data_IF_355327111685
#
_entry.id   IF_355327111685
#
_cell.length_a   1.000
_cell.length_b   1.000
_cell.length_c   1.000
_cell.angle_alpha   90.00
_cell.angle_beta   90.00
_cell.angle_gamma   90.00
#
_symmetry.space_group_name_H-M   'P 1'
#
loop_
_entity.id
_entity.type
_entity.pdbx_description
1 polymer ?
#
# COMPACT_ATOMS: atom_id res chain seq x y z
N UNK A 1 17.90 76.14 -16.88
CA UNK A 1 19.01 74.55 -16.60
C UNK A 1 18.42 73.51 -15.58
N UNK A 2 17.87 73.71 -14.37
CA UNK A 2 17.05 72.87 -13.51
C UNK A 2 15.56 72.19 -13.90
N UNK A 3 15.07 73.20 -14.56
CA UNK A 3 13.76 72.74 -14.79
C UNK A 3 14.08 71.19 -15.93
N UNK A 4 14.89 71.76 -16.65
CA UNK A 4 15.23 70.69 -17.69
C UNK A 4 15.98 69.06 -17.35
N UNK A 5 17.06 69.47 -16.45
CA UNK A 5 17.28 67.94 -15.64
C UNK A 5 16.62 67.37 -15.09
N UNK A 6 15.26 68.24 -14.26
CA UNK A 6 14.50 67.70 -13.74
C UNK A 6 13.49 66.68 -14.63
N UNK A 7 13.36 67.34 -15.61
CA UNK A 7 12.58 66.54 -16.98
C UNK A 7 13.14 65.47 -17.20
N UNK A 8 14.18 65.51 -17.90
CA UNK A 8 15.06 64.44 -17.92
C UNK A 8 15.27 63.07 -17.15
N UNK A 9 15.70 63.66 -15.75
CA UNK A 9 15.25 62.24 -14.78
C UNK A 9 14.42 61.85 -14.38
N UNK A 10 13.11 62.44 -15.11
CA UNK A 10 11.95 62.23 -14.88
C UNK A 10 11.43 60.83 -15.93
N UNK A 11 11.97 61.43 -17.12
CA UNK A 11 12.17 59.99 -18.56
C UNK A 11 12.87 59.36 -18.31
N UNK A 12 13.89 59.29 -17.77
CA UNK A 12 15.10 57.93 -17.98
C UNK A 12 14.48 57.08 -16.66
N UNK A 13 13.32 57.77 -15.21
CA UNK A 13 13.19 57.03 -14.76
C UNK A 13 12.05 56.53 -15.24
N UNK A 14 11.06 56.54 -15.85
CA UNK A 14 10.53 56.40 -16.86
C UNK A 14 10.42 55.27 -17.44
N UNK A 15 11.83 55.37 -18.57
CA UNK A 15 11.94 54.73 -19.00
C UNK A 15 13.04 53.12 -18.99
N UNK A 16 13.13 53.35 -17.38
CA UNK A 16 13.74 51.97 -17.03
C UNK A 16 12.35 51.38 -15.99
N UNK A 17 11.53 52.41 -15.94
CA UNK A 17 10.12 51.15 -15.19
C UNK A 17 9.86 50.84 -16.64
N UNK A 18 9.65 51.42 -17.05
CA UNK A 18 8.97 50.59 -18.49
C UNK A 18 9.74 49.11 -19.33
N UNK A 19 11.25 49.49 -19.09
CA UNK A 19 12.32 48.63 -19.13
C UNK A 19 12.23 46.83 -18.58
N UNK A 20 12.05 47.66 -17.34
CA UNK A 20 11.55 46.27 -16.06
C UNK A 20 10.34 45.79 -16.21
N UNK A 21 9.37 46.52 -16.11
CA UNK A 21 8.39 45.38 -16.77
C UNK A 21 8.59 44.71 -18.28
N UNK A 22 9.02 45.24 -19.17
CA UNK A 22 9.35 44.69 -20.00
C UNK A 22 10.39 43.34 -19.90
N UNK A 23 11.39 43.49 -19.57
CA UNK A 23 12.26 42.67 -18.91
C UNK A 23 11.56 41.51 -18.04
N UNK A 24 10.70 42.27 -16.79
CA UNK A 24 9.82 40.95 -16.56
C UNK A 24 9.31 40.07 -17.18
N UNK A 25 8.35 40.73 -18.28
CA UNK A 25 7.58 39.83 -18.85
C UNK A 25 8.30 38.90 -19.68
N UNK A 26 9.60 39.62 -20.51
CA UNK A 26 9.89 38.12 -21.48
C UNK A 26 11.03 37.55 -20.64
N UNK A 27 11.31 37.51 -19.29
CA UNK A 27 11.97 36.90 -18.31
C UNK A 27 11.05 35.66 -17.79
N UNK A 28 9.78 35.75 -17.72
CA UNK A 28 9.12 34.82 -17.13
C UNK A 28 8.24 34.35 -18.61
N UNK A 29 8.33 34.83 -19.88
CA UNK A 29 8.03 33.86 -21.00
C UNK A 29 8.65 32.78 -21.39
N UNK A 30 10.07 33.54 -21.01
CA UNK A 30 11.42 32.73 -20.96
C UNK A 30 11.62 31.29 -20.28
N UNK A 31 10.97 31.66 -19.17
CA UNK A 31 11.26 30.87 -18.12
C UNK A 31 9.78 29.79 -18.64
N UNK A 32 8.78 30.11 -19.55
CA UNK A 32 7.48 29.10 -19.74
C UNK A 32 8.22 27.89 -20.32
N UNK A 33 7.49 26.86 -20.02
CA UNK A 33 7.61 25.34 -20.91
C UNK A 33 9.08 25.27 -20.44
N UNK A 34 10.17 25.50 -19.32
CA UNK A 34 11.41 24.92 -19.24
C UNK A 34 10.88 24.91 -17.53
N UNK A 35 9.79 24.90 -16.96
CA UNK A 35 9.50 24.77 -15.23
C UNK A 35 9.27 23.37 -15.23
N UNK A 36 9.97 22.52 -14.60
CA UNK A 36 9.85 21.09 -14.69
C UNK A 36 9.11 20.96 -12.65
N UNK A 37 8.67 20.39 -12.13
CA UNK A 37 8.19 20.29 -11.13
C UNK A 37 8.78 18.33 -10.85
N UNK A 38 9.68 18.37 -9.71
CA UNK A 38 10.07 16.80 -9.45
C UNK A 38 9.28 16.41 -8.15
N UNK A 39 8.85 15.44 -8.02
CA UNK A 39 8.14 15.11 -6.58
C UNK A 39 8.99 13.89 -6.42
N UNK A 40 9.70 14.61 -4.85
CA UNK A 40 11.05 13.13 -4.59
C UNK A 40 10.02 12.59 -3.15
N UNK A 41 9.96 11.86 -2.61
CA UNK A 41 9.77 10.80 -1.71
C UNK A 41 11.39 10.18 -1.54
N UNK A 42 11.39 10.12 0.04
CA UNK A 42 13.13 9.33 0.18
C UNK A 42 12.21 7.76 1.01
N UNK A 43 10.97 7.64 1.18
CA UNK A 43 10.73 6.30 1.42
C UNK A 43 9.68 5.59 0.19
N UNK A 44 9.07 4.74 0.38
CA UNK A 44 7.96 3.90 -0.72
C UNK A 44 7.04 3.09 0.20
N UNK A 45 7.78 3.14 1.47
CA UNK A 45 6.63 2.63 2.52
C UNK A 45 7.06 3.55 3.53
N UNK A 46 5.52 3.50 4.64
CA UNK A 46 5.77 4.22 5.96
C UNK A 46 4.40 3.84 6.69
N UNK A 47 4.87 3.28 8.12
CA UNK A 47 3.96 3.13 8.80
C UNK A 47 3.06 4.20 9.14
N UNK A 48 1.80 4.00 9.40
CA UNK A 48 0.52 5.02 9.92
C UNK A 48 1.06 6.15 11.17
N UNK A 49 1.23 7.20 10.62
CA UNK A 49 1.24 8.35 11.99
C UNK A 49 2.31 8.66 11.89
N UNK A 50 3.21 8.35 10.98
CA UNK A 50 4.33 8.84 10.60
C UNK A 50 4.47 10.38 9.78
N UNK A 51 5.73 10.74 9.79
CA UNK A 51 5.44 12.27 9.13
C UNK A 51 6.59 11.43 8.15
N UNK A 52 6.38 11.72 7.02
CA UNK A 52 6.72 11.58 5.34
C UNK A 52 7.25 12.85 4.99
N UNK A 53 8.47 13.24 4.54
CA UNK A 53 8.67 14.26 4.59
C UNK A 53 8.34 14.05 2.57
N UNK A 54 7.92 15.22 2.06
CA UNK A 54 7.99 15.19 0.67
C UNK A 54 8.19 16.89 -0.20
N UNK A 55 9.45 16.25 -0.88
CA UNK A 55 9.90 17.16 -1.92
C UNK A 55 9.31 17.73 -3.07
N UNK A 56 9.06 18.32 -3.47
CA UNK A 56 8.42 19.45 -4.23
C UNK A 56 9.88 20.43 -5.36
N UNK A 57 10.52 19.41 -5.93
CA UNK A 57 11.65 20.69 -6.19
C UNK A 57 11.61 21.07 -7.45
N UNK A 58 11.71 21.96 -7.74
CA UNK A 58 11.37 22.93 -9.24
C UNK A 58 12.76 23.31 -9.39
N UNK A 59 13.31 23.38 -10.90
CA UNK A 59 14.59 23.58 -11.28
C UNK A 59 14.35 24.84 -12.07
N UNK A 60 15.29 25.33 -11.95
CA UNK A 60 15.49 27.16 -12.12
C UNK A 60 15.75 26.93 -13.70
N UNK A 61 15.35 27.40 -14.62
CA UNK A 61 15.55 27.49 -16.29
C UNK A 61 16.55 29.16 -15.82
N UNK A 62 16.32 30.03 -15.40
CA UNK A 62 17.19 31.65 -15.24
C UNK A 62 18.27 31.39 -14.69
N UNK A 63 19.11 32.29 -14.98
CA UNK A 63 20.37 32.80 -13.90
C UNK A 63 19.91 33.88 -13.41
N UNK A 64 19.42 34.73 -13.60
CA UNK A 64 19.80 36.27 -13.79
C UNK A 64 18.18 36.65 -12.68
N UNK A 65 17.19 35.81 -13.39
CA UNK A 65 15.75 36.40 -12.32
C UNK A 65 15.33 35.27 -11.85
N UNK A 66 14.88 35.39 -10.31
CA UNK A 66 14.07 34.90 -9.60
C UNK A 66 12.59 34.82 -9.42
N UNK A 67 11.40 33.97 -9.57
CA UNK A 67 10.22 34.03 -9.58
C UNK A 67 9.42 33.39 -8.25
N UNK A 68 8.58 34.11 -8.12
CA UNK A 68 7.66 32.91 -7.06
C UNK A 68 6.34 32.03 -7.49
N UNK A 69 6.48 30.70 -7.64
CA UNK A 69 5.25 29.71 -7.49
C UNK A 69 4.26 29.62 -6.64
N UNK A 70 3.07 29.65 -6.88
CA UNK A 70 2.35 29.11 -6.26
C UNK A 70 1.86 27.48 -6.88
N UNK A 71 2.35 26.51 -6.07
CA UNK A 71 2.13 25.47 -6.48
C UNK A 71 0.59 24.50 -5.78
N UNK A 72 -0.17 24.25 -6.82
CA UNK A 72 -0.98 23.60 -6.22
C UNK A 72 -0.75 21.97 -6.31
N UNK A 73 -0.86 20.93 -4.82
CA UNK A 73 -0.79 19.63 -4.82
C UNK A 73 -2.22 18.65 -4.39
N UNK A 74 -2.37 17.91 -4.72
CA UNK A 74 -3.17 17.05 -4.48
C UNK A 74 -2.72 15.83 -3.67
N UNK A 75 -2.70 15.57 -2.24
CA UNK A 75 -2.60 13.85 -1.55
C UNK A 75 -4.20 13.18 -2.07
N UNK A 76 -4.41 11.95 -2.46
CA UNK A 76 -5.42 11.40 -2.56
C UNK A 76 -4.61 9.76 -2.19
N UNK A 77 -5.67 9.09 -0.82
CA UNK A 77 -5.08 8.01 0.00
C UNK A 77 -6.31 7.30 -1.02
N UNK A 78 -5.76 6.24 -1.92
CA UNK A 78 -6.72 5.27 -3.22
C UNK A 78 -7.69 4.24 -1.89
N UNK A 79 -7.26 3.81 -1.03
CA UNK A 79 -7.72 3.03 -0.11
C UNK A 79 -9.26 3.26 0.41
N UNK A 80 -8.77 4.61 0.99
CA UNK A 80 -10.02 5.21 1.58
C UNK A 80 -11.03 6.63 0.65
N UNK A 81 -10.19 7.07 -0.34
CA UNK A 81 -10.68 7.60 -1.45
C UNK A 81 -10.59 9.62 -0.62
N UNK A 82 -10.20 9.25 0.50
CA UNK A 82 -9.98 10.79 0.94
C UNK A 82 -8.30 11.27 0.31
N UNK A 83 -9.13 12.95 -0.08
CA UNK A 83 -8.62 13.88 -0.88
C UNK A 83 -7.97 15.23 0.10
N UNK A 84 -7.19 15.38 0.11
CA UNK A 84 -6.54 16.86 0.57
C UNK A 84 -5.74 17.57 -0.49
N UNK A 85 -6.22 18.88 -0.86
CA UNK A 85 -5.81 19.81 -1.68
C UNK A 85 -4.88 20.77 -0.96
N UNK A 86 -4.13 20.92 -1.10
CA UNK A 86 -2.94 22.41 -0.83
C UNK A 86 -2.17 23.24 -1.57
N UNK A 87 -2.47 24.38 -1.27
CA UNK A 87 -1.66 25.62 -1.76
C UNK A 87 -0.61 26.08 -1.53
N UNK A 88 0.74 26.16 -1.92
CA UNK A 88 1.87 26.68 -0.95
C UNK A 88 2.53 27.17 -1.80
N UNK A 89 2.98 28.54 -1.88
CA UNK A 89 3.92 29.38 -2.01
C UNK A 89 5.46 28.78 -1.91
N UNK A 90 6.31 29.12 -2.91
CA UNK A 90 7.77 28.92 -3.12
C UNK A 90 8.26 29.83 -3.91
N UNK A 91 9.60 30.61 -3.50
CA UNK A 91 10.60 31.09 -4.34
C UNK A 91 11.62 30.37 -5.03
N UNK A 92 11.89 30.69 -6.23
CA UNK A 92 12.48 29.74 -7.02
C UNK A 92 13.57 31.04 -8.00
N UNK A 93 14.97 30.39 -6.53
CA UNK A 93 15.90 31.16 -6.67
C UNK A 93 16.68 31.16 -8.06
N UNK A 94 17.46 31.73 -8.94
CA UNK A 94 18.39 31.75 -10.13
C UNK A 94 19.58 31.12 -10.14
N UNK A 95 19.52 29.82 -10.67
CA UNK A 95 20.57 29.20 -10.90
C UNK A 95 20.80 27.64 -9.55
N UNK A 96 20.02 28.12 -8.37
CA UNK A 96 19.62 27.20 -7.36
C UNK A 96 18.33 26.10 -7.60
N UNK A 97 17.66 26.68 -8.19
CA UNK A 97 16.34 26.13 -7.87
C UNK A 97 15.62 26.53 -7.02
N UNK A 98 14.16 25.79 -7.28
CA UNK A 98 13.12 25.61 -5.48
C UNK A 98 13.32 24.58 -5.01
N UNK A 99 12.84 24.42 -3.77
CA UNK A 99 12.28 23.17 -2.84
C UNK A 99 11.03 23.44 -2.26
N UNK A 100 10.23 22.56 -2.07
CA UNK A 100 9.21 23.02 -1.40
C UNK A 100 9.18 21.64 -0.45
N UNK A 101 9.27 21.74 0.82
CA UNK A 101 9.40 20.59 1.75
C UNK A 101 8.42 21.08 2.87
N UNK A 102 7.54 19.75 3.02
CA UNK A 102 5.85 19.32 3.85
C UNK A 102 5.95 18.43 4.09
N UNK A 103 5.40 18.01 5.30
CA UNK A 103 5.58 16.65 6.10
C UNK A 103 3.91 16.44 6.21
N UNK A 104 3.60 15.21 5.20
CA UNK A 104 2.49 14.51 5.25
C UNK A 104 2.24 13.75 5.95
N UNK A 105 0.79 13.54 6.89
CA UNK A 105 0.67 12.36 7.89
C UNK A 105 -0.05 11.60 7.35
N UNK A 106 -0.15 10.61 7.61
CA UNK A 106 -1.71 9.73 7.18
C UNK A 106 -2.41 8.77 8.39
N UNK A 107 -3.28 9.18 8.97
CA UNK A 107 -4.08 8.37 9.84
C UNK A 107 -4.39 6.86 9.76
N UNK A 108 -4.74 6.90 8.13
CA UNK A 108 -5.39 5.76 7.71
C UNK A 108 -4.06 4.78 6.40
N UNK A 109 -4.14 3.67 6.98
CA UNK A 109 -3.28 2.89 6.21
C UNK A 109 -3.98 2.75 4.41
N UNK A 110 -2.82 2.68 3.52
CA UNK A 110 -3.59 3.17 1.94
C UNK A 110 -2.39 3.30 1.28
N UNK A 111 -2.41 3.52 -0.01
CA UNK A 111 -1.74 4.16 -1.02
C UNK A 111 -2.00 5.50 -1.36
N UNK A 112 -1.23 6.35 -0.77
CA UNK A 112 -1.02 8.21 -1.05
C UNK A 112 -0.50 8.08 -2.19
N UNK A 113 -1.42 8.92 -3.06
CA UNK A 113 -0.88 9.44 -4.04
C UNK A 113 -0.84 11.06 -4.17
N UNK A 114 0.02 11.37 -4.22
CA UNK A 114 0.94 13.12 -4.25
C UNK A 114 0.99 13.37 -5.76
N UNK A 115 -0.08 14.22 -6.17
CA UNK A 115 -0.35 14.87 -7.56
C UNK A 115 0.13 16.40 -7.66
N UNK A 116 1.08 16.48 -8.37
CA UNK A 116 1.04 18.33 -8.59
C UNK A 116 0.24 18.66 -10.16
N UNK A 117 -0.80 19.16 -9.75
CA UNK A 117 -1.92 19.89 -10.37
C UNK A 117 -1.59 20.93 -11.31
N UNK A 118 -1.50 22.45 -10.49
CA UNK A 118 -1.24 23.29 -11.06
C UNK A 118 -0.12 24.10 -10.42
N UNK A 119 0.73 24.90 -11.31
CA UNK A 119 2.05 25.56 -11.27
C UNK A 119 1.06 27.13 -11.22
N UNK A 120 1.30 28.22 -10.56
CA UNK A 120 1.10 29.48 -11.12
C UNK A 120 2.42 30.23 -10.64
N UNK A 121 3.18 30.36 -11.50
CA UNK A 121 4.07 31.34 -11.69
C UNK A 121 4.41 32.90 -12.29
N UNK A 122 4.62 33.81 -11.08
CA UNK A 122 4.52 34.50 -11.27
C UNK A 122 6.23 35.75 -11.51
N UNK A 123 5.89 36.24 -11.93
CA UNK A 123 7.42 37.40 -12.39
C UNK A 123 7.38 37.90 -10.89
N UNK A 124 9.05 38.71 -10.94
CA UNK A 124 9.55 39.28 -10.02
C UNK A 124 8.66 40.10 -9.57
N UNK A 125 8.10 41.36 -10.15
CA UNK A 125 7.11 42.52 -9.64
C UNK A 125 5.73 41.60 -9.76
N UNK A 126 5.30 40.59 -9.74
CA UNK A 126 4.17 39.98 -9.96
C UNK A 126 2.98 40.48 -10.65
N UNK A 127 3.40 41.17 -12.01
CA UNK A 127 2.64 41.63 -12.77
C UNK A 127 2.31 40.81 -13.43
N UNK A 128 2.75 39.88 -13.77
CA UNK A 128 2.62 38.80 -15.12
C UNK A 128 2.47 37.49 -14.48
N UNK A 129 1.46 36.45 -14.53
CA UNK A 129 1.37 35.01 -14.18
C UNK A 129 1.27 33.84 -15.38
N UNK A 130 1.64 33.40 -15.40
CA UNK A 130 1.61 31.96 -16.16
C UNK A 130 1.32 30.87 -15.29
N UNK A 131 -0.31 29.89 -15.88
CA UNK A 131 0.01 28.67 -15.51
C UNK A 131 -0.16 27.79 -16.15
N UNK A 132 0.83 26.30 -15.39
CA UNK A 132 0.98 25.77 -15.92
C UNK A 132 0.13 24.31 -15.24
N UNK A 133 -0.32 23.19 -16.03
CA UNK A 133 -0.83 21.91 -15.70
C UNK A 133 0.41 21.10 -15.41
N UNK A 134 1.06 20.60 -14.75
CA UNK A 134 2.02 19.32 -14.58
C UNK A 134 0.89 17.72 -14.02
N UNK A 135 1.28 16.75 -14.83
CA UNK A 135 1.30 15.81 -13.91
C UNK A 135 2.27 15.30 -13.53
N UNK A 136 2.89 15.50 -12.79
CA UNK A 136 3.73 14.53 -11.76
C UNK A 136 3.49 14.06 -10.41
N UNK A 137 3.87 12.63 -10.27
CA UNK A 137 3.09 11.85 -9.45
C UNK A 137 4.03 10.99 -8.80
N UNK A 138 3.95 10.97 -7.43
CA UNK A 138 4.37 10.03 -6.84
C UNK A 138 3.68 8.90 -5.45
N UNK A 139 3.94 8.10 -5.48
CA UNK A 139 2.85 6.89 -4.47
C UNK A 139 4.16 6.65 -3.23
N UNK A 140 3.55 6.61 -2.45
CA UNK A 140 3.86 5.94 -0.94
C UNK A 140 3.05 5.00 -0.39
N UNK A 141 3.51 3.64 -0.05
CA UNK A 141 2.50 2.70 0.40
C UNK A 141 2.92 2.91 2.31
N UNK A 142 1.16 3.23 2.66
CA UNK A 142 0.93 3.62 3.94
C UNK A 142 0.85 2.15 4.83
N UNK A 143 1.58 1.83 5.38
CA UNK A 143 1.23 0.22 6.17
C UNK A 143 0.31 0.17 7.55
N UNK A 144 -0.93 -0.56 7.51
CA UNK A 144 -1.45 -0.44 8.94
C UNK A 144 -0.02 -1.47 9.92
N UNK A 145 -0.89 -0.36 11.30
CA UNK A 145 0.23 -0.80 12.59
C UNK A 145 0.26 -2.29 13.23
N UNK A 146 1.10 -2.58 13.41
CA UNK A 146 0.82 -3.87 14.04
C UNK A 146 0.77 -3.79 15.75
N UNK A 147 -0.62 -4.70 15.82
CA UNK A 147 -0.89 -4.40 17.24
C UNK A 147 -0.39 -5.63 18.22
N UNK A 148 0.52 -5.78 18.44
CA UNK A 148 0.68 -6.66 19.92
C UNK A 148 -0.89 -6.82 20.59
N UNK A 149 -1.24 -8.22 20.38
CA UNK A 149 -2.46 -8.03 21.30
C UNK A 149 -2.49 -9.03 21.99
N UNK A 150 -3.16 -8.85 23.48
CA UNK A 150 -3.07 -9.84 24.65
C UNK A 150 -3.42 -11.16 24.43
N UNK A 151 -4.38 -10.94 23.15
CA UNK A 151 -5.57 -12.32 22.74
C UNK A 151 -5.07 -13.27 21.64
N UNK A 152 -4.01 -13.47 21.90
CA UNK A 152 -2.82 -14.20 20.76
C UNK A 152 -3.47 -15.64 21.37
N UNK A 153 -3.65 -15.81 22.61
CA UNK A 153 -4.36 -17.21 22.96
C UNK A 153 -5.59 -17.96 22.54
N UNK A 154 -6.18 -16.47 22.49
CA UNK A 154 -7.80 -17.22 21.31
C UNK A 154 -7.71 -17.47 20.42
N UNK A 155 -6.84 -16.77 19.50
CA UNK A 155 -6.74 -16.95 18.14
C UNK A 155 -6.33 -18.22 17.85
N UNK A 156 -5.18 -18.68 18.78
CA UNK A 156 -4.81 -19.86 18.73
C UNK A 156 -5.89 -21.09 18.99
N UNK A 157 -6.30 -20.57 20.23
CA UNK A 157 -7.64 -21.90 20.37
C UNK A 157 -8.71 -22.09 19.04
N UNK A 158 -9.28 -20.74 18.57
CA UNK A 158 -10.03 -20.69 17.22
C UNK A 158 -9.45 -21.85 16.48
N UNK A 159 -7.31 -21.62 16.25
CA UNK A 159 -7.16 -22.50 15.18
C UNK A 159 -7.03 -23.88 15.51
N UNK A 160 -6.72 -24.29 16.61
CA UNK A 160 -6.73 -25.34 17.26
C UNK A 160 -8.21 -26.43 17.14
N UNK A 161 -9.52 -25.47 17.34
CA UNK A 161 -10.87 -25.53 16.79
C UNK A 161 -11.36 -25.99 16.03
N UNK A 162 -10.17 -25.73 14.39
CA UNK A 162 -10.79 -25.96 13.40
C UNK A 162 -11.22 -27.64 13.17
N UNK A 163 -11.58 -28.22 12.28
CA UNK A 163 -11.82 -29.51 12.13
C UNK A 163 -10.53 -30.08 11.53
N UNK A 164 -10.07 -31.02 11.72
CA UNK A 164 -8.67 -31.41 11.02
C UNK A 164 -9.20 -32.51 9.92
N UNK A 165 -9.05 -32.24 9.04
CA UNK A 165 -9.29 -32.44 7.49
C UNK A 165 -9.39 -33.92 7.59
N UNK A 166 -8.83 -34.74 8.89
CA UNK A 166 -8.09 -35.92 8.31
C UNK A 166 -9.13 -36.67 9.34
N UNK A 167 -10.00 -35.26 10.19
CA UNK A 167 -11.17 -36.31 11.22
C UNK A 167 -12.54 -36.69 10.56
N UNK A 168 -12.90 -35.90 9.29
CA UNK A 168 -14.07 -36.09 8.58
C UNK A 168 -13.92 -37.34 7.80
N UNK A 169 -12.52 -37.85 7.47
CA UNK A 169 -13.09 -39.10 5.99
C UNK A 169 -12.02 -40.18 7.45
N UNK A 170 -12.80 -40.58 8.38
CA UNK A 170 -12.64 -41.93 8.97
C UNK A 170 -13.52 -42.80 8.93
N UNK A 171 -14.56 -42.45 8.65
CA UNK A 171 -15.82 -43.51 8.03
C UNK A 171 -16.06 -43.94 6.40
N UNK A 172 -14.39 -44.90 6.58
CA UNK A 172 -15.03 -45.71 5.39
C UNK A 172 -13.75 -45.43 4.37
N UNK A 173 -13.02 -46.50 4.49
CA UNK A 173 -11.86 -47.04 3.66
C UNK A 173 -11.03 -46.45 4.03
N UNK A 174 -9.83 -47.73 3.99
CA UNK A 174 -8.37 -47.38 4.33
C UNK A 174 -6.98 -46.87 3.41
N UNK A 175 -7.59 -45.57 3.04
CA UNK A 175 -6.16 -45.18 2.46
C UNK A 175 -5.79 -44.06 3.61
N UNK A 176 -5.36 -44.01 4.08
CA UNK A 176 -4.58 -43.00 5.05
C UNK A 176 -3.52 -42.33 4.71
N UNK A 177 -3.47 -41.02 3.88
CA UNK A 177 -2.24 -40.57 2.64
C UNK A 177 -1.48 -39.36 3.79
N UNK A 178 -1.22 -39.96 5.11
CA UNK A 178 -0.23 -39.36 5.67
C UNK A 178 1.10 -40.28 5.71
N UNK A 179 1.38 -41.40 4.36
CA UNK A 179 2.48 -41.94 4.70
C UNK A 179 2.53 -42.11 3.26
N UNK A 180 3.61 -41.92 2.78
CA UNK A 180 4.54 -42.17 1.54
C UNK A 180 4.99 -43.69 1.85
N UNK A 181 4.98 -44.23 0.79
CA UNK A 181 5.62 -45.79 0.64
C UNK A 181 6.74 -46.06 -0.08
N UNK A 182 7.81 -45.84 0.30
CA UNK A 182 9.09 -45.88 -0.43
C UNK A 182 10.19 -47.26 -0.08
N UNK A 183 11.04 -47.90 -0.67
CA UNK A 183 11.90 -48.83 -0.85
C UNK A 183 12.29 -48.30 0.73
N UNK A 184 12.95 -49.85 1.47
CA UNK A 184 13.80 -49.76 2.78
C UNK A 184 14.90 -49.10 2.42
N UNK A 185 15.66 -48.57 3.55
CA UNK A 185 17.27 -47.92 3.21
C UNK A 185 17.66 -48.71 4.62
N UNK A 186 18.86 -48.87 4.43
CA UNK A 186 19.57 -49.63 6.12
C UNK A 186 19.47 -48.48 6.86
N UNK A 187 18.87 -48.69 8.16
CA UNK A 187 19.10 -47.63 9.28
C UNK A 187 17.34 -47.06 9.30
N UNK A 188 16.48 -47.22 8.16
CA UNK A 188 14.82 -47.33 8.76
C UNK A 188 14.61 -48.22 10.22
N UNK A 189 13.49 -47.54 10.64
CA UNK A 189 13.08 -48.59 11.71
C UNK A 189 12.35 -49.85 11.60
N UNK A 190 12.37 -50.48 12.03
CA UNK A 190 11.68 -52.46 11.25
C UNK A 190 10.15 -51.73 11.80
N UNK A 191 10.06 -51.17 12.52
CA UNK A 191 8.28 -51.08 12.74
C UNK A 191 7.36 -49.93 11.82
N UNK A 192 8.03 -49.53 11.15
CA UNK A 192 7.57 -48.81 10.00
C UNK A 192 7.26 -49.49 8.56
N UNK A 193 7.71 -50.91 8.43
CA UNK A 193 7.80 -51.86 7.50
C UNK A 193 6.51 -51.94 6.95
N UNK A 194 6.09 -51.94 6.01
CA UNK A 194 4.84 -52.23 5.11
C UNK A 194 5.05 -53.78 4.96
N UNK A 195 4.65 -54.93 5.88
CA UNK A 195 4.55 -56.39 5.55
C UNK A 195 3.99 -56.58 4.45
N UNK A 196 2.82 -55.86 4.26
CA UNK A 196 1.37 -56.88 3.44
C UNK A 196 2.48 -56.18 1.77
N UNK A 197 2.31 -55.16 1.42
CA UNK A 197 3.12 -54.50 0.13
C UNK A 197 4.69 -54.95 -0.04
N UNK A 198 5.28 -55.21 1.14
CA UNK A 198 7.17 -55.44 0.47
C UNK A 198 6.57 -56.82 0.46
N UNK A 199 5.86 -58.06 1.10
CA UNK A 199 5.50 -59.20 0.23
C UNK A 199 5.13 -59.53 -0.77
N UNK A 200 4.15 -58.30 -1.28
CA UNK A 200 3.81 -58.41 -2.62
C UNK A 200 4.56 -57.66 -3.66
N UNK A 201 5.28 -56.99 -3.10
CA UNK A 201 6.67 -56.11 -4.14
C UNK A 201 7.90 -57.34 -4.32
N UNK A 202 8.02 -58.05 -3.27
CA UNK A 202 9.34 -58.78 -3.28
C UNK A 202 10.71 -57.77 -2.80
N UNK A 203 10.37 -57.15 -2.32
CA UNK A 203 10.99 -56.13 -1.83
C UNK A 203 10.92 -55.05 -0.46
N UNK A 204 11.47 -54.61 0.55
CA UNK A 204 11.08 -54.04 1.54
C UNK A 204 10.70 -52.93 1.69
N UNK A 205 9.49 -52.22 1.83
CA UNK A 205 8.95 -51.04 1.41
C UNK A 205 8.78 -50.29 2.81
N UNK A 206 9.23 -49.51 3.13
CA UNK A 206 8.68 -48.56 4.69
C UNK A 206 7.56 -47.38 4.24
N UNK A 207 6.74 -47.49 5.38
CA UNK A 207 6.00 -46.22 5.60
C UNK A 207 6.42 -44.92 6.06
N UNK A 208 7.10 -43.54 5.73
CA UNK A 208 7.38 -42.81 5.80
C UNK A 208 6.26 -41.74 6.10
N UNK A 209 6.21 -41.57 7.37
CA UNK A 209 5.39 -40.42 7.75
C UNK A 209 5.87 -38.86 6.84
N UNK A 210 4.71 -38.35 5.97
CA UNK A 210 4.59 -37.16 5.55
C UNK A 210 4.88 -36.49 6.71
N UNK A 211 5.73 -35.19 7.32
CA UNK A 211 5.79 -34.27 7.78
C UNK A 211 4.37 -33.98 7.48
N UNK A 212 3.16 -34.01 8.47
CA UNK A 212 2.13 -32.97 8.05
C UNK A 212 2.27 -31.55 8.20
N UNK A 213 2.35 -30.73 6.95
CA UNK A 213 2.22 -29.62 6.87
C UNK A 213 1.42 -29.26 7.41
N UNK A 214 1.33 -28.34 8.76
CA UNK A 214 0.21 -27.37 9.49
C UNK A 214 -0.76 -27.10 8.11
N UNK A 215 -1.92 -27.23 8.45
CA UNK A 215 -3.29 -26.94 7.86
C UNK A 215 -3.39 -25.78 7.36
N UNK A 216 -3.62 -25.63 5.92
CA UNK A 216 -3.78 -24.06 5.30
C UNK A 216 -4.86 -23.61 6.46
N UNK A 217 -4.88 -21.91 6.92
CA UNK A 217 -5.55 -21.49 7.38
C UNK A 217 -6.59 -20.38 6.18
N UNK A 218 -7.67 -20.76 6.32
CA UNK A 218 -8.35 -19.52 5.05
C UNK A 218 -8.49 -18.22 6.01
N UNK A 219 -8.35 -17.34 5.57
CA UNK A 219 -8.64 -15.99 6.14
C UNK A 219 -9.30 -14.53 5.33
N UNK A 220 -10.73 -14.85 5.64
CA UNK A 220 -11.87 -13.70 4.81
C UNK A 220 -11.77 -12.14 5.34
N UNK A 221 -11.36 -11.32 4.55
CA UNK A 221 -11.06 -9.99 4.48
C UNK A 221 -12.58 -9.46 4.14
N UNK A 222 -13.78 -8.91 5.19
CA UNK A 222 -15.34 -8.31 4.71
C UNK A 222 -14.57 -6.62 4.37
N UNK A 223 -14.51 -6.00 3.39
CA UNK A 223 -14.11 -4.69 3.47
C UNK A 223 -15.85 -4.14 3.17
N UNK A 224 -15.98 -2.90 3.80
CA UNK A 224 -16.97 -2.60 3.87
C UNK A 224 -16.68 -1.12 3.00
N UNK A 225 -18.01 -0.12 3.33
CA UNK A 225 -17.85 1.25 2.94
C UNK A 225 -17.62 2.13 4.47
N UNK A 226 -17.67 1.83 5.40
CA UNK A 226 -16.72 2.59 6.62
C UNK A 226 -15.01 2.43 6.76
N UNK A 227 -14.78 3.77 6.20
CA UNK A 227 -13.24 3.66 6.16
C UNK A 227 -12.91 3.40 7.77
N UNK A 228 -12.96 3.72 8.68
CA UNK A 228 -12.69 3.76 10.03
C UNK A 228 -12.55 2.15 10.26
N UNK A 229 -13.47 1.58 9.92
CA UNK A 229 -13.68 -0.17 10.03
C UNK A 229 -12.54 -0.59 9.00
N UNK A 230 -12.31 -0.63 8.10
CA UNK A 230 -12.02 -0.93 6.98
C UNK A 230 -10.42 -0.85 7.53
N UNK A 231 -10.26 0.42 7.61
CA UNK A 231 -8.61 0.58 8.64
C UNK A 231 -8.05 -0.34 9.44
N UNK A 232 -9.26 -0.59 10.76
CA UNK A 232 -9.01 -1.30 11.85
C UNK A 232 -9.21 -2.60 10.80
N UNK A 233 -9.85 -2.84 10.37
CA UNK A 233 -9.59 -4.35 9.53
C UNK A 233 -8.36 -4.52 9.36
N UNK A 234 -7.84 -4.00 8.60
CA UNK A 234 -6.24 -3.71 7.82
C UNK A 234 -5.23 -4.12 8.81
N UNK A 235 -5.52 -3.54 10.01
CA UNK A 235 -4.88 -3.76 11.15
C UNK A 235 -4.80 -4.80 12.21
N UNK A 236 -5.93 -5.24 12.17
CA UNK A 236 -6.19 -6.86 12.58
C UNK A 236 -6.07 -7.87 11.82
N UNK A 237 -6.02 -7.84 10.57
CA UNK A 237 -5.54 -8.57 9.39
C UNK A 237 -4.12 -8.64 9.13
N UNK A 238 -3.17 -7.49 9.38
CA UNK A 238 -1.80 -7.83 9.12
C UNK A 238 -0.96 -8.19 10.65
N UNK A 239 -1.81 -7.91 11.65
CA UNK A 239 -1.41 -8.40 12.79
C UNK A 239 -1.28 -9.96 13.07
N UNK A 240 -2.75 -10.52 12.58
CA UNK A 240 -3.01 -11.93 12.61
C UNK A 240 -2.65 -13.00 11.54
N UNK A 241 -2.85 -12.16 10.42
CA UNK A 241 -1.55 -13.23 9.41
C UNK A 241 -0.06 -13.33 10.10
N UNK A 242 0.24 -11.75 10.79
CA UNK A 242 1.95 -12.14 10.70
C UNK A 242 2.10 -13.33 12.11
N UNK A 243 1.46 -13.31 12.72
CA UNK A 243 1.14 -14.13 13.83
C UNK A 243 0.96 -15.21 13.55
N UNK A 244 0.02 -15.84 12.35
CA UNK A 244 0.09 -17.32 11.79
C UNK A 244 1.03 -17.56 10.82
N UNK A 245 1.73 -16.94 10.61
CA UNK A 245 3.36 -17.30 9.85
C UNK A 245 4.07 -17.09 10.67
N UNK A 246 4.37 -16.46 11.76
CA UNK A 246 4.91 -16.78 12.58
C UNK A 246 5.28 -18.56 13.19
N UNK A 247 3.74 -19.10 13.31
CA UNK A 247 3.88 -19.92 13.77
C UNK A 247 3.82 -21.05 12.90
N UNK A 248 4.40 -20.83 11.45
CA UNK A 248 4.42 -21.81 10.39
C UNK A 248 3.35 -22.33 9.69
N UNK A 249 2.17 -21.37 9.95
CA UNK A 249 0.61 -21.54 9.32
C UNK A 249 0.60 -20.78 8.05
N UNK A 250 0.43 -21.94 6.78
CA UNK A 250 0.27 -21.63 5.92
C UNK A 250 -1.06 -20.53 5.33
N UNK A 251 -1.23 -19.39 4.94
CA UNK A 251 -2.34 -18.82 4.73
C UNK A 251 -3.37 -18.81 3.61
N UNK A 252 -4.39 -18.85 3.35
CA UNK A 252 -5.02 -18.88 1.83
C UNK A 252 -6.16 -17.67 1.99
N UNK A 253 -5.36 -16.56 2.04
CA UNK A 253 -6.19 -14.97 2.13
C UNK A 253 -7.17 -14.51 1.05
N UNK A 254 -8.45 -14.22 1.60
CA UNK A 254 -9.54 -13.81 0.56
C UNK A 254 -10.42 -12.60 0.67
N UNK A 255 -10.17 -11.52 -0.50
CA UNK A 255 -10.72 -10.48 -0.21
C UNK A 255 -11.64 -10.35 -1.21
N UNK A 256 -12.12 -9.17 -1.57
CA UNK A 256 -13.31 -8.88 -2.53
C UNK A 256 -12.19 -7.24 -3.60
N UNK A 257 -12.04 -7.77 -4.82
CA UNK A 257 -11.55 -6.95 -5.43
C UNK A 257 -12.31 -5.93 -6.53
N UNK A 258 -11.51 -5.28 -7.72
CA UNK A 258 -12.42 -4.37 -8.00
C UNK A 258 -13.59 -4.85 -8.87
N UNK A 259 -14.37 -4.18 -8.85
CA UNK A 259 -15.85 -4.86 -9.53
C UNK A 259 -16.47 -6.30 -9.07
N UNK A 260 -15.95 -6.56 -7.28
CA UNK A 260 -16.82 -7.48 -6.68
C UNK A 260 -16.26 -8.80 -6.83
N UNK A 261 -15.45 -8.55 -7.73
CA UNK A 261 -14.44 -9.96 -8.12
C UNK A 261 -13.55 -11.24 -6.58
N UNK A 262 -14.21 -12.13 -6.45
CA UNK A 262 -13.00 -12.57 -5.42
C UNK A 262 -11.97 -13.01 -5.75
N UNK A 263 -11.14 -12.35 -4.95
CA UNK A 263 -9.75 -12.55 -5.58
C UNK A 263 -9.22 -13.43 -4.26
N UNK A 264 -7.97 -14.44 -4.60
CA UNK A 264 -7.62 -15.29 -3.11
C UNK A 264 -6.49 -15.58 -3.55
N UNK A 265 -5.30 -15.17 -2.30
CA UNK A 265 -3.86 -15.37 -2.45
C UNK A 265 -3.41 -16.87 -1.60
N UNK A 266 -2.27 -17.24 -1.60
CA UNK A 266 -1.61 -18.37 -0.66
C UNK A 266 -0.54 -17.48 -0.48
N UNK A 267 -0.50 -17.38 0.71
CA UNK A 267 0.76 -16.99 1.71
C UNK A 267 1.65 -17.90 2.62
N UNK A 268 2.84 -17.67 2.20
CA UNK A 268 3.88 -18.74 3.28
C UNK A 268 4.68 -18.24 3.98
N UNK A 269 4.97 -16.48 3.42
CA UNK A 269 6.28 -16.05 4.10
C UNK A 269 5.13 -14.54 4.21
N UNK A 270 6.15 -13.72 4.70
CA UNK A 270 6.02 -12.33 5.22
C UNK A 270 6.01 -11.40 3.94
N UNK A 271 6.71 -11.83 3.03
CA UNK A 271 7.11 -11.18 1.92
C UNK A 271 6.13 -11.24 0.93
N UNK A 272 5.22 -12.43 0.68
CA UNK A 272 3.82 -12.53 0.17
C UNK A 272 2.86 -11.83 0.63
N UNK A 273 2.74 -11.74 1.97
CA UNK A 273 1.71 -10.93 2.86
C UNK A 273 1.68 -9.77 2.24
N UNK A 274 3.20 -9.06 2.24
CA UNK A 274 3.28 -8.09 2.01
C UNK A 274 2.76 -7.33 0.53
N UNK A 275 2.61 -8.12 -0.63
CA UNK A 275 2.74 -8.23 -1.33
C UNK A 275 1.23 -8.16 -1.66
N UNK A 276 0.63 -8.89 -1.09
CA UNK A 276 -0.85 -9.03 -1.17
C UNK A 276 -1.42 -8.06 -0.23
N UNK A 277 -0.86 -7.65 0.67
CA UNK A 277 -1.81 -6.11 1.50
C UNK A 277 -1.11 -5.09 0.42
N UNK A 278 0.01 -4.56 0.08
CA UNK A 278 0.16 -4.03 -1.25
C UNK A 278 -1.04 -3.98 -2.30
N UNK A 279 -1.52 -5.12 -2.95
CA UNK A 279 -2.21 -5.20 -3.56
C UNK A 279 -3.51 -4.36 -3.23
N UNK A 280 -4.51 -5.32 -2.03
CA UNK A 280 -5.34 -4.57 -1.05
C UNK A 280 -5.45 -3.14 -0.54
N UNK A 281 -4.54 -2.34 -0.60
CA UNK A 281 -4.53 -0.68 -0.21
C UNK A 281 -4.19 -0.02 -1.60
N UNK A 282 -4.45 -0.90 -2.69
CA UNK A 282 -3.89 -0.18 -3.75
C UNK A 282 -5.87 -0.26 -4.62
N UNK A 283 -6.80 -0.70 -3.55
CA UNK A 283 -8.01 -1.05 -4.40
C UNK A 283 -8.79 0.14 -3.44
N UNK A 284 -9.75 0.87 -4.43
CA UNK A 284 -10.51 1.76 -4.00
C UNK A 284 -11.50 0.96 -3.03
N UNK A 285 -11.51 1.31 -1.63
CA UNK A 285 -12.45 0.72 -0.80
C UNK A 285 -13.87 1.14 -0.55
N UNK A 286 -14.08 2.26 -1.45
CA UNK A 286 -15.27 2.98 -1.52
C UNK A 286 -16.44 1.82 -2.73
N UNK A 287 -15.62 1.31 -3.24
CA UNK A 287 -16.38 0.53 -4.11
C UNK A 287 -16.30 -0.71 -4.11
N UNK A 288 -16.13 -1.48 -2.48
CA UNK A 288 -16.25 -2.05 -2.17
C UNK A 288 -17.41 -2.60 -1.62
N UNK A 289 -18.77 -3.37 -2.39
CA UNK A 289 -19.86 -3.74 -1.98
C UNK A 289 -20.41 -4.73 -1.90
N UNK A 290 -20.87 -5.78 -0.88
CA UNK A 290 -21.54 -6.98 -1.18
C UNK A 290 -20.59 -7.61 0.25
N UNK A 291 -21.80 -8.76 0.12
CA UNK A 291 -21.46 -9.72 1.57
C UNK A 291 -20.19 -10.62 0.52
N UNK A 292 -18.79 -10.73 1.53
CA UNK A 292 -18.32 -11.62 0.74
C UNK A 292 -18.00 -13.31 1.65
N UNK A 293 -18.87 -12.99 2.53
CA UNK A 293 -19.70 -14.32 3.08
C UNK A 293 -20.69 -15.13 2.24
N UNK A 294 -21.32 -14.14 1.40
CA UNK A 294 -22.34 -15.43 0.45
C UNK A 294 -21.38 -15.66 -0.88
N UNK A 295 -20.82 -15.00 -1.37
CA UNK A 295 -20.03 -15.15 -2.17
C UNK A 295 -18.93 -16.45 -1.40
N UNK A 296 -18.14 -16.81 -0.42
CA UNK A 296 -17.86 -17.30 -0.32
C UNK A 296 -18.40 -18.73 -0.03
N UNK A 297 -19.47 -18.65 0.45
CA UNK A 297 -20.60 -19.66 0.77
C UNK A 297 -21.13 -20.30 -0.68
N UNK A 298 -21.59 -19.87 -1.86
CA UNK A 298 -21.83 -19.85 -3.09
C UNK A 298 -19.93 -20.92 -3.48
N UNK A 299 -19.42 -20.61 -3.73
CA UNK A 299 -18.04 -20.98 -4.25
C UNK A 299 -17.18 -22.02 -3.44
N UNK A 300 -17.20 -22.04 -2.07
CA UNK A 300 -16.67 -23.05 -1.38
C UNK A 300 -17.32 -23.59 -0.24
N UNK A 301 -18.64 -24.14 -0.60
CA UNK A 301 -19.31 -24.73 0.18
C UNK A 301 -18.93 -25.52 1.49
N UNK A 302 -17.32 -26.04 1.98
CA UNK A 302 -17.24 -26.98 2.92
C UNK A 302 -16.03 -26.37 3.44
N UNK A 303 -15.41 -25.30 3.69
CA UNK A 303 -13.59 -25.21 4.44
C UNK A 303 -14.48 -24.08 5.38
N UNK A 304 -13.82 -24.40 6.51
CA UNK A 304 -13.93 -23.37 7.50
C UNK A 304 -12.95 -21.91 7.35
N UNK A 305 -12.96 -21.09 7.55
CA UNK A 305 -12.98 -20.22 7.66
C UNK A 305 -12.93 -18.49 8.88
N UNK A 306 -11.63 -17.90 8.92
CA UNK A 306 -11.58 -16.66 9.93
C UNK A 306 -11.73 -15.84 9.19
N UNK A 307 -13.26 -15.01 9.99
CA UNK A 307 -13.60 -13.99 9.62
C UNK A 307 -12.82 -12.78 10.00
N UNK A 308 -12.06 -12.10 9.48
CA UNK A 308 -11.52 -10.93 9.91
C UNK A 308 -12.67 -9.70 10.64
N UNK A 309 -12.49 -9.05 11.95
CA UNK A 309 -13.66 -8.21 12.51
C UNK A 309 -12.36 -6.75 12.65
N UNK A 310 -13.28 -5.90 12.97
CA UNK A 310 -12.25 -4.70 13.50
C UNK A 310 -12.09 -4.71 15.20
N UNK A 311 -11.33 -4.50 15.30
CA UNK A 311 -11.12 -3.81 16.67
C UNK A 311 -10.48 -4.67 18.09
N UNK A 312 -9.64 -5.90 17.57
CA UNK A 312 -9.02 -6.98 18.15
C UNK A 312 -9.53 -8.03 17.67
N UNK A 313 -8.56 -9.28 18.27
CA UNK A 313 -8.76 -10.29 17.98
C UNK A 313 -10.13 -11.14 18.12
N UNK A 314 -10.83 -10.58 18.88
CA UNK A 314 -12.30 -11.02 20.07
C UNK A 314 -13.26 -11.05 18.67
N UNK A 315 -12.88 -10.64 17.59
CA UNK A 315 -13.80 -10.96 16.16
C UNK A 315 -13.25 -12.12 15.28
N UNK A 316 -12.39 -12.89 15.24
CA UNK A 316 -12.31 -14.03 14.66
C UNK A 316 -13.14 -15.09 14.72
N UNK A 317 -14.37 -15.32 13.87
CA UNK A 317 -14.94 -16.77 13.93
C UNK A 317 -14.95 -17.46 13.16
N UNK A 318 -14.83 -18.64 13.43
CA UNK A 318 -14.75 -19.99 12.63
C UNK A 318 -16.27 -19.93 12.30
N UNK A 319 -16.59 -19.95 11.04
CA UNK A 319 -17.70 -20.52 10.41
C UNK A 319 -17.39 -21.84 9.80
N UNK A 320 -18.48 -22.74 10.14
CA UNK A 320 -18.47 -24.22 9.85
C UNK A 320 -19.72 -24.30 8.52
#
# INVERSE_FOLDING_TARGET
>A
MWSFFRSYLLFLVLLFIIADVILSGVSLWRASGRIQAEVVLPRHRVGKNTDIPVDICFASPLRFAGFAIDVTYRCENVFTGSVEERTEKLWVVPGKGGRLQYLLNSRYAGRLRISVEECRVYDFLHLFCLTYRTVEEAEVLVWPMFAEGEDTEELYACIEGFPKENESRKRGVEYNPDYEVREYIAGDELKNIHWKLSAKQGKMMVRERLAAGKEKVNVLLPLGENLDENDALMESLYSMCRLLLSKEYPIQLFWQGVGQALCSRYITEIGELENALGEILSIDGRHVSGSIEEQMSMEHFAESYILVRAGAYKGAYVIS
#
